data_IF_513358888566
#
_entry.id   IF_513358888566
#
_cell.length_a   1.000
_cell.length_b   1.000
_cell.length_c   1.000
_cell.angle_alpha   90.00
_cell.angle_beta   90.00
_cell.angle_gamma   90.00
#
_symmetry.space_group_name_H-M   'P 1'
#
loop_
_entity.id
_entity.type
_entity.pdbx_description
1 polymer ?
#
# COMPACT_ATOMS: atom_id res chain seq x y z
N UNK A 1 35.97 -5.07 13.13
CA UNK A 1 34.69 -5.17 13.90
C UNK A 1 33.96 -4.12 14.53
N UNK A 2 35.00 -3.41 15.12
CA UNK A 2 34.40 -2.19 16.24
C UNK A 2 33.24 -0.65 14.64
N UNK A 3 34.21 -1.01 13.67
CA UNK A 3 33.46 -0.25 12.31
C UNK A 3 32.01 -0.50 12.06
N UNK A 4 31.60 -1.64 12.04
CA UNK A 4 30.42 -1.94 11.66
C UNK A 4 29.25 -2.08 12.85
N UNK A 5 29.80 -2.01 14.01
CA UNK A 5 28.58 -1.88 14.78
C UNK A 5 28.08 -0.28 15.26
N UNK A 6 29.15 0.78 14.83
CA UNK A 6 28.81 1.98 15.16
C UNK A 6 27.59 2.56 14.19
N UNK A 7 28.05 2.29 12.70
CA UNK A 7 26.87 2.55 11.64
C UNK A 7 25.59 2.44 11.70
N UNK A 8 24.80 0.92 12.35
CA UNK A 8 24.18 0.38 12.98
C UNK A 8 23.00 0.96 14.19
N UNK A 9 23.94 1.54 15.29
CA UNK A 9 23.13 2.58 16.10
C UNK A 9 23.30 4.06 15.44
N UNK A 10 23.51 4.40 14.73
CA UNK A 10 23.72 5.82 14.04
C UNK A 10 21.94 5.54 12.99
N UNK A 11 21.61 4.43 12.47
CA UNK A 11 20.99 4.58 11.18
C UNK A 11 19.38 4.26 12.44
N UNK A 12 19.47 3.79 13.66
CA UNK A 12 18.45 3.20 14.56
C UNK A 12 18.31 4.53 15.02
N UNK A 13 19.06 6.09 15.42
CA UNK A 13 18.99 6.70 15.79
C UNK A 13 18.58 8.05 15.24
N UNK A 14 19.23 8.20 14.14
CA UNK A 14 18.22 9.05 12.79
C UNK A 14 16.99 10.04 12.79
N UNK A 15 15.96 8.80 13.53
CA UNK A 15 14.46 9.55 13.97
C UNK A 15 14.54 10.02 15.24
N UNK A 16 15.85 9.87 15.80
CA UNK A 16 15.85 10.88 17.28
C UNK A 16 16.58 12.10 17.02
N UNK A 17 17.44 11.93 16.42
CA UNK A 17 18.29 13.29 16.39
C UNK A 17 17.48 14.38 16.25
N UNK A 18 16.18 14.39 15.50
CA UNK A 18 16.12 15.51 15.17
C UNK A 18 14.99 15.79 16.58
N UNK A 19 15.52 16.13 17.82
CA UNK A 19 14.79 16.36 19.13
C UNK A 19 15.88 16.72 20.17
N UNK A 20 16.70 17.08 20.11
CA UNK A 20 17.78 17.31 20.89
C UNK A 20 19.08 18.52 20.52
N UNK A 21 18.54 19.66 20.11
CA UNK A 21 18.97 21.16 19.77
C UNK A 21 17.77 22.22 20.56
N UNK A 22 16.87 21.83 22.09
CA UNK A 22 16.34 22.92 22.53
C UNK A 22 17.66 23.82 23.37
N UNK A 23 18.56 24.73 22.32
CA UNK A 23 18.63 25.87 22.73
C UNK A 23 17.42 26.49 22.89
N UNK A 24 17.28 27.19 24.61
CA UNK A 24 16.04 27.99 24.99
C UNK A 24 16.04 29.38 24.02
N UNK A 25 15.53 29.43 22.88
CA UNK A 25 15.03 30.73 22.01
C UNK A 25 13.57 30.55 22.31
N UNK A 26 12.95 31.25 23.16
CA UNK A 26 11.23 31.87 23.00
C UNK A 26 10.90 32.02 21.84
N UNK A 27 10.76 30.60 20.99
CA UNK A 27 9.59 30.46 19.34
C UNK A 27 8.62 30.98 19.44
N UNK A 28 8.41 32.31 18.98
CA UNK A 28 6.78 32.71 18.77
C UNK A 28 6.19 31.61 18.23
N UNK A 29 5.05 30.99 18.69
CA UNK A 29 4.47 30.03 18.32
C UNK A 29 3.57 30.17 16.92
N UNK A 30 3.60 30.73 16.29
CA UNK A 30 2.55 31.44 15.47
C UNK A 30 3.53 31.39 14.25
N UNK A 31 5.34 31.13 14.49
CA UNK A 31 5.79 30.36 13.34
C UNK A 31 6.05 28.94 13.59
N UNK A 32 5.09 27.83 14.37
CA UNK A 32 5.63 27.08 14.36
C UNK A 32 4.74 26.03 12.86
N UNK A 33 5.31 25.85 11.98
CA UNK A 33 4.33 25.34 11.07
C UNK A 33 3.68 23.98 11.62
N UNK A 34 2.06 24.14 11.32
CA UNK A 34 1.42 23.82 11.40
C UNK A 34 1.88 21.97 11.46
N UNK A 35 1.90 21.10 12.53
CA UNK A 35 2.14 19.71 12.66
C UNK A 35 1.85 19.47 11.19
N UNK A 36 2.44 18.09 10.70
CA UNK A 36 1.99 17.37 9.71
C UNK A 36 0.55 16.81 9.37
N UNK A 37 -0.91 16.91 8.44
CA UNK A 37 -1.57 16.28 8.85
C UNK A 37 -1.47 14.91 9.37
N UNK A 38 -2.33 14.44 10.26
CA UNK A 38 -1.82 12.98 10.53
C UNK A 38 -1.85 12.11 9.08
N UNK A 39 -1.03 11.43 8.76
CA UNK A 39 -0.62 10.98 7.58
C UNK A 39 -2.09 10.01 7.65
N UNK A 40 -2.73 10.18 6.75
CA UNK A 40 -4.57 9.45 6.75
C UNK A 40 -4.21 8.42 5.45
N UNK A 41 -3.18 7.70 5.76
CA UNK A 41 -2.49 6.55 4.69
C UNK A 41 -2.95 5.06 5.30
N UNK A 42 -3.11 4.55 4.43
CA UNK A 42 -2.64 2.70 4.65
C UNK A 42 -1.75 2.24 4.24
N UNK A 43 -1.09 1.51 4.64
CA UNK A 43 -0.14 0.32 4.01
C UNK A 43 -0.39 -0.99 4.56
N UNK A 44 -0.78 -1.93 3.26
CA UNK A 44 -0.87 -2.99 2.92
C UNK A 44 0.76 -3.80 2.87
N UNK A 45 1.11 -4.88 3.85
CA UNK A 45 2.39 -5.75 3.20
C UNK A 45 1.69 -7.14 3.18
N UNK A 46 2.02 -7.65 2.37
CA UNK A 46 1.39 -9.02 2.26
C UNK A 46 2.79 -9.78 1.78
N UNK A 47 2.85 -11.06 2.73
CA UNK A 47 4.14 -12.04 2.32
C UNK A 47 3.35 -13.51 2.26
N UNK A 48 4.24 -14.37 2.06
CA UNK A 48 3.14 -15.92 2.61
C UNK A 48 3.08 -16.25 3.69
N UNK A 49 3.32 -15.79 4.92
CA UNK A 49 3.38 -16.25 6.57
C UNK A 49 2.49 -14.75 6.80
N UNK A 50 2.59 -13.38 6.77
CA UNK A 50 2.67 -12.57 7.62
C UNK A 50 2.03 -11.41 6.80
N UNK A 51 0.77 -10.41 7.18
CA UNK A 51 0.06 -9.45 6.48
C UNK A 51 0.66 -8.58 7.72
N UNK A 52 1.13 -7.66 7.30
CA UNK A 52 1.43 -6.23 8.39
C UNK A 52 0.65 -5.24 7.83
N UNK A 53 -0.39 -4.37 8.51
CA UNK A 53 -1.07 -3.33 8.23
C UNK A 53 -1.09 -1.96 9.01
N UNK A 54 -0.80 -0.81 8.52
CA UNK A 54 -1.33 0.65 9.22
C UNK A 54 -1.77 1.29 8.56
N UNK A 55 -2.31 2.16 9.36
CA UNK A 55 -3.41 3.72 9.02
C UNK A 55 -2.81 4.68 9.66
N UNK A 56 -1.82 5.52 9.23
CA UNK A 56 -1.16 6.53 9.50
C UNK A 56 -0.12 6.31 11.10
N UNK A 57 -0.32 7.25 12.23
CA UNK A 57 0.44 6.74 13.47
C UNK A 57 -0.18 5.66 14.34
N UNK A 58 -1.47 5.09 13.47
CA UNK A 58 -1.67 3.59 14.64
C UNK A 58 -0.97 2.53 14.44
N UNK A 59 -0.43 2.04 15.81
CA UNK A 59 0.54 1.02 15.93
C UNK A 59 0.21 -0.28 14.59
N UNK A 60 1.62 -1.09 14.36
CA UNK A 60 1.19 -1.54 12.99
C UNK A 60 0.87 -2.82 13.90
N UNK A 61 0.06 -3.35 12.99
CA UNK A 61 -1.01 -4.85 13.39
C UNK A 61 -0.18 -5.64 12.10
N UNK A 62 0.10 -7.19 12.83
CA UNK A 62 0.70 -8.14 12.43
C UNK A 62 -0.15 -8.97 11.91
N UNK A 63 -0.52 -10.19 11.29
CA UNK A 63 -1.61 -11.20 10.89
C UNK A 63 -0.18 -12.11 10.89
N UNK A 64 0.01 -13.01 11.47
CA UNK A 64 1.00 -14.02 11.37
C UNK A 64 0.34 -15.33 10.93
N UNK A 65 0.70 -16.26 9.84
CA UNK A 65 0.18 -17.80 10.53
C UNK A 65 1.03 -18.48 10.94
N UNK A 66 0.62 -19.15 12.32
CA UNK A 66 1.61 -19.58 12.87
C UNK A 66 0.21 -21.33 13.50
N UNK A 67 1.33 -22.73 13.14
CA UNK A 67 0.41 -23.83 12.94
C UNK A 67 -1.16 -23.84 12.13
N UNK A 68 -1.91 -24.41 12.90
CA UNK A 68 -3.05 -24.21 12.48
C UNK A 68 -3.84 -23.11 12.08
N UNK A 69 -3.74 -22.01 12.47
CA UNK A 69 -4.00 -20.69 13.00
C UNK A 69 -3.33 -19.12 12.68
N UNK A 70 -3.30 -18.41 13.53
CA UNK A 70 -3.11 -17.00 13.11
C UNK A 70 -2.93 -16.42 14.39
N UNK A 71 -1.53 -16.11 14.56
CA UNK A 71 -0.89 -15.04 15.77
C UNK A 71 -1.45 -14.03 14.98
N UNK A 72 -2.05 -12.76 15.36
CA UNK A 72 -2.40 -11.48 15.53
C UNK A 72 -1.29 -10.94 16.60
N UNK A 73 -0.07 -9.65 16.07
CA UNK A 73 0.20 -8.87 17.36
C UNK A 73 0.21 -7.67 16.81
N UNK A 74 -0.76 -6.64 17.84
CA UNK A 74 -0.64 -5.40 17.65
C UNK A 74 0.95 -4.36 18.41
N UNK A 75 1.79 -3.84 17.58
CA UNK A 75 2.59 -3.21 17.94
C UNK A 75 2.52 -1.93 18.91
N UNK A 76 2.68 -1.86 19.74
CA UNK A 76 2.30 -0.46 20.47
C UNK A 76 3.29 -0.34 20.94
N UNK A 77 3.67 1.14 21.50
CA UNK A 77 5.21 2.12 21.47
C UNK A 77 5.86 1.20 22.40
N UNK A 78 5.02 1.25 23.64
CA UNK A 78 5.76 0.35 24.63
C UNK A 78 5.79 -0.89 24.94
N UNK A 79 5.09 -1.94 24.25
CA UNK A 79 4.84 -3.38 24.23
C UNK A 79 4.09 -4.05 23.46
N UNK A 80 4.17 -4.87 22.71
CA UNK A 80 3.43 -5.82 21.97
C UNK A 80 2.26 -6.80 22.41
N UNK A 81 1.11 -6.41 21.90
CA UNK A 81 -0.07 -7.65 22.54
C UNK A 81 -0.24 -8.77 21.36
N UNK A 82 -0.26 -9.65 22.07
CA UNK A 82 -0.34 -10.67 20.84
C UNK A 82 -1.20 -11.76 21.55
N UNK A 83 -2.23 -11.84 20.34
CA UNK A 83 -3.50 -12.65 20.61
C UNK A 83 -3.39 -14.24 19.49
N UNK A 84 -3.23 -15.32 20.21
CA UNK A 84 -3.22 -16.24 19.32
C UNK A 84 -4.77 -16.81 18.73
N UNK A 85 -5.10 -16.86 17.33
CA UNK A 85 -6.35 -17.40 17.22
C UNK A 85 -6.06 -19.25 16.35
N UNK A 86 -6.91 -20.27 17.50
CA UNK A 86 -6.59 -21.74 16.52
C UNK A 86 -7.83 -21.66 15.32
N UNK A 87 -7.50 -22.54 14.51
CA UNK A 87 -8.42 -23.06 13.64
C UNK A 87 -8.77 -21.86 12.59
N UNK A 88 -7.90 -20.73 12.20
CA UNK A 88 -8.34 -19.27 11.40
C UNK A 88 -7.48 -19.10 10.71
N UNK A 89 -7.42 -18.82 9.44
CA UNK A 89 -6.54 -18.67 8.27
C UNK A 89 -6.24 -16.69 8.38
N UNK A 90 -4.65 -16.84 8.25
CA UNK A 90 -4.76 -14.79 8.78
C UNK A 90 -5.25 -14.14 8.12
N UNK A 91 -5.30 -14.42 6.99
CA UNK A 91 -5.99 -13.75 5.78
C UNK A 91 -7.19 -12.85 5.87
N UNK A 92 -8.42 -14.13 6.88
CA UNK A 92 -9.26 -13.64 7.30
C UNK A 92 -9.56 -12.89 8.21
N UNK A 93 -8.75 -13.02 9.18
CA UNK A 93 -8.19 -12.51 10.23
C UNK A 93 -8.37 -10.82 10.21
N UNK A 94 -7.22 -10.36 9.43
CA UNK A 94 -7.07 -9.35 8.67
C UNK A 94 -8.19 -8.85 7.56
N UNK A 95 -8.93 -9.52 6.92
CA UNK A 95 -9.99 -9.11 6.52
C UNK A 95 -10.90 -8.83 7.01
N UNK A 96 -11.34 -9.36 8.32
CA UNK A 96 -12.50 -8.96 9.19
C UNK A 96 -11.92 -7.73 10.12
N UNK A 97 -10.66 -7.55 10.07
CA UNK A 97 -9.88 -6.61 11.18
C UNK A 97 -10.35 -5.27 10.01
N UNK A 98 -10.04 -5.32 8.47
CA UNK A 98 -9.58 -4.00 7.58
C UNK A 98 -11.00 -3.75 7.23
N UNK A 99 -12.20 -4.44 7.44
CA UNK A 99 -13.66 -4.47 6.83
C UNK A 99 -14.10 -3.34 8.35
N UNK A 100 -14.05 -3.34 9.64
CA UNK A 100 -13.81 -2.28 10.67
C UNK A 100 -13.79 -0.96 9.93
N UNK A 101 -12.52 -0.99 9.20
CA UNK A 101 -11.88 0.31 9.50
C UNK A 101 -12.17 1.22 8.17
N UNK A 102 -12.26 0.25 7.35
CA UNK A 102 -12.42 0.78 5.64
C UNK A 102 -13.89 1.19 5.79
N UNK A 103 -14.72 1.42 6.91
CA UNK A 103 -16.54 2.19 6.79
C UNK A 103 -16.42 3.32 7.29
N UNK A 104 -14.82 3.83 7.10
CA UNK A 104 -14.84 5.58 7.11
C UNK A 104 -15.06 6.06 6.36
N UNK A 105 -16.04 7.25 6.45
CA UNK A 105 -16.31 8.54 4.87
C UNK A 105 -15.04 9.25 5.15
N UNK A 106 -14.11 8.80 5.60
CA UNK A 106 -12.85 9.95 5.39
C UNK A 106 -12.18 9.25 3.97
N UNK A 107 -11.43 10.53 2.83
CA UNK A 107 -10.84 10.67 1.82
C UNK A 107 -9.14 9.75 2.45
N UNK A 108 -8.97 8.93 2.11
CA UNK A 108 -7.15 8.36 2.24
C UNK A 108 -6.90 9.07 1.76
N UNK A 109 -5.56 9.69 2.26
CA UNK A 109 -4.42 10.13 1.30
C UNK A 109 -3.49 9.40 0.47
N UNK A 110 -3.35 8.27 0.97
CA UNK A 110 -2.65 7.48 -0.35
C UNK A 110 -3.34 5.79 0.57
N UNK A 111 -3.69 4.67 -0.34
CA UNK A 111 -3.57 3.76 -0.51
C UNK A 111 -2.37 2.82 -1.02
N UNK A 112 -1.47 2.07 -0.15
CA UNK A 112 -0.56 1.41 -0.40
C UNK A 112 -0.73 0.04 -0.13
N UNK A 113 -0.88 -1.10 -1.07
CA UNK A 113 -0.71 -2.56 -1.21
C UNK A 113 0.70 -2.98 -1.90
N UNK A 114 1.35 -3.68 -1.09
CA UNK A 114 2.59 -4.07 -1.35
C UNK A 114 2.69 -5.92 -1.34
N UNK A 115 2.90 -6.36 -2.21
CA UNK A 115 3.32 -8.35 -2.03
C UNK A 115 4.70 -8.30 -1.91
N UNK A 116 5.55 -9.01 -1.16
CA UNK A 116 7.05 -8.84 -0.46
C UNK A 116 7.36 -10.45 -1.01
N UNK A 117 7.99 -10.83 -1.46
CA UNK A 117 8.48 -12.41 -1.78
C UNK A 117 8.98 -13.09 -2.77
N UNK A 118 8.84 -14.12 -3.03
CA UNK A 118 9.62 -15.03 -3.87
C UNK A 118 8.15 -15.05 -5.00
N UNK A 119 8.95 -15.98 -6.31
CA UNK A 119 8.03 -16.00 -7.44
C UNK A 119 6.83 -16.79 -6.94
N UNK A 120 6.85 -17.24 -5.91
CA UNK A 120 5.51 -18.58 -5.58
C UNK A 120 4.05 -16.74 -4.60
N UNK A 121 4.67 -15.56 -4.78
CA UNK A 121 3.83 -15.08 -4.38
C UNK A 121 2.79 -14.50 -5.57
N UNK A 122 3.34 -14.51 -6.29
CA UNK A 122 2.09 -14.20 -7.64
C UNK A 122 1.45 -15.53 -7.45
N UNK A 123 1.65 -16.65 -7.14
CA UNK A 123 0.20 -17.51 -7.17
C UNK A 123 -0.25 -17.52 -5.46
N UNK A 124 0.26 -17.03 -4.82
CA UNK A 124 -0.50 -16.58 -3.13
C UNK A 124 -1.55 -15.40 -3.78
N UNK A 125 -0.89 -14.37 -4.17
CA UNK A 125 -1.54 -13.12 -3.67
C UNK A 125 -2.56 -13.24 -4.79
N UNK A 126 -3.15 -13.96 -5.56
CA UNK A 126 -4.72 -14.84 -6.02
C UNK A 126 -5.51 -14.75 -4.90
N UNK A 127 -5.00 -16.09 -3.81
CA UNK A 127 -6.01 -16.52 -2.86
C UNK A 127 -6.13 -15.22 -1.53
N UNK A 128 -5.08 -14.08 -1.34
CA UNK A 128 -5.34 -12.84 -0.99
C UNK A 128 -6.25 -12.11 -1.29
N UNK A 129 -6.22 -11.74 -2.95
CA UNK A 129 -6.98 -10.57 -3.52
C UNK A 129 -8.24 -10.99 -3.99
N UNK A 130 -8.63 -12.37 -3.93
CA UNK A 130 -9.91 -13.14 -3.42
C UNK A 130 -10.30 -13.06 -2.64
N UNK A 131 -10.28 -13.15 -1.09
CA UNK A 131 -10.68 -12.85 0.17
C UNK A 131 -10.95 -11.09 -0.39
N UNK A 132 -9.94 -10.21 -0.42
CA UNK A 132 -9.91 -9.25 -0.30
C UNK A 132 -10.72 -8.12 -0.71
N UNK A 133 -11.00 -8.50 -2.14
CA UNK A 133 -11.93 -8.06 -2.99
C UNK A 133 -13.31 -8.59 -2.79
N UNK A 134 -13.18 -9.72 -2.28
CA UNK A 134 -14.98 -9.16 -1.16
C UNK A 134 -14.99 -8.54 -0.12
N UNK A 135 -14.17 -7.89 0.75
CA UNK A 135 -14.10 -6.63 1.63
C UNK A 135 -14.32 -5.85 0.61
N UNK A 136 -13.64 -5.64 -0.39
CA UNK A 136 -14.10 -4.52 -1.54
C UNK A 136 -15.51 -4.18 -1.62
N UNK A 137 -15.71 -5.11 -2.30
CA UNK A 137 -16.88 -5.39 -3.01
C UNK A 137 -18.15 -5.14 -1.74
N UNK A 138 -17.86 -5.29 -1.14
CA UNK A 138 -19.47 -5.33 0.01
C UNK A 138 -19.84 -4.07 0.45
N UNK A 139 -19.43 -3.42 0.01
CA UNK A 139 -19.11 -1.50 0.68
C UNK A 139 -19.13 -0.24 -0.53
N UNK A 140 -19.61 0.63 0.17
CA UNK A 140 -19.35 2.00 -1.11
C UNK A 140 -17.88 2.44 -1.41
N UNK A 141 -17.50 2.26 -2.81
CA UNK A 141 -16.05 2.56 -2.65
C UNK A 141 -14.63 3.01 -2.15
N UNK A 142 -13.67 2.88 -1.93
CA UNK A 142 -12.98 3.28 -0.66
C UNK A 142 -12.54 4.55 -1.60
N UNK A 143 -12.56 5.34 -0.97
CA UNK A 143 -12.11 6.94 -1.20
C UNK A 143 -10.41 6.91 -0.95
N UNK A 144 -9.85 7.42 -1.65
CA UNK A 144 -8.80 7.40 -1.64
C UNK A 144 -7.89 8.60 -3.02
N UNK A 145 -7.20 9.20 -2.86
CA UNK A 145 -6.50 10.26 -3.31
C UNK A 145 -5.12 9.45 -4.51
N UNK A 146 -4.41 8.69 -3.69
CA UNK A 146 -3.37 8.20 -4.39
C UNK A 146 -3.45 6.76 -3.83
N UNK A 147 -3.06 5.75 -5.03
CA UNK A 147 -3.28 4.58 -4.71
C UNK A 147 -1.85 4.01 -5.21
N UNK A 148 -0.99 3.26 -4.62
CA UNK A 148 0.45 2.40 -4.76
C UNK A 148 -0.43 0.89 -4.81
N UNK A 149 0.24 0.51 -6.02
CA UNK A 149 -0.14 -0.96 -6.24
C UNK A 149 1.15 -1.75 -6.33
N UNK A 150 1.98 -2.42 -5.68
CA UNK A 150 2.81 -3.40 -6.59
C UNK A 150 2.47 -4.81 -6.16
N UNK A 151 2.46 -4.92 -7.34
CA UNK A 151 1.23 -6.42 -8.00
C UNK A 151 1.95 -7.06 -8.94
N UNK A 152 1.41 -8.20 -9.53
CA UNK A 152 1.96 -9.10 -10.67
C UNK A 152 1.26 -8.56 -11.52
N UNK A 153 -0.26 -8.64 -12.04
CA UNK A 153 -0.61 -8.86 -13.13
C UNK A 153 -1.61 -7.63 -13.08
N UNK A 154 -3.14 -7.89 -14.32
CA UNK A 154 -4.07 -6.84 -14.95
C UNK A 154 -4.74 -7.77 -13.94
N UNK A 155 -5.25 -9.07 -13.55
CA UNK A 155 -5.96 -9.71 -12.95
C UNK A 155 -5.48 -8.98 -11.85
N UNK A 156 -4.75 -8.82 -10.78
CA UNK A 156 -4.76 -8.33 -9.20
C UNK A 156 -4.71 -6.83 -9.31
N UNK A 157 -4.76 -6.12 -10.45
CA UNK A 157 -4.94 -4.36 -10.30
C UNK A 157 -6.92 -4.83 -10.67
N UNK A 158 -7.49 -5.62 -11.57
CA UNK A 158 -8.17 -5.77 -11.19
C UNK A 158 -9.49 -6.09 -10.10
N UNK A 159 -8.63 -6.85 -9.46
CA UNK A 159 -9.35 -7.34 -7.83
C UNK A 159 -9.84 -6.21 -6.64
N UNK A 160 -8.73 -4.94 -7.38
CA UNK A 160 -8.77 -3.99 -6.31
C UNK A 160 -9.03 -2.39 -6.98
N UNK A 161 -8.75 -1.89 -8.39
CA UNK A 161 -9.18 -0.66 -8.49
C UNK A 161 -10.07 -0.04 -8.82
N UNK A 162 -11.27 -1.03 -9.41
CA UNK A 162 -12.44 -0.84 -9.94
C UNK A 162 -13.08 -1.04 -8.64
N UNK A 163 -12.65 -0.62 -7.67
CA UNK A 163 -13.59 -0.85 -6.31
C UNK A 163 -13.10 0.28 -5.48
N UNK A 164 -12.25 1.28 -5.74
CA UNK A 164 -11.79 2.61 -5.32
C UNK A 164 -12.83 3.83 -5.81
N UNK A 165 -12.85 4.87 -5.45
CA UNK A 165 -13.76 5.85 -5.79
C UNK A 165 -13.25 6.74 -6.81
N UNK A 166 -13.74 6.52 -8.26
CA UNK A 166 -13.24 7.02 -9.17
C UNK A 166 -13.36 8.37 -9.12
N UNK A 167 -14.00 9.32 -8.30
CA UNK A 167 -13.70 11.01 -8.00
C UNK A 167 -12.46 11.13 -7.46
N UNK A 168 -12.46 10.96 -6.17
CA UNK A 168 -11.59 10.68 -5.34
C UNK A 168 -10.11 10.67 -5.73
N UNK A 169 -9.91 9.67 -6.64
CA UNK A 169 -8.79 9.32 -7.36
C UNK A 169 -7.73 10.25 -8.10
N UNK A 170 -6.70 10.71 -7.86
CA UNK A 170 -6.30 11.39 -8.11
C UNK A 170 -5.12 10.91 -8.66
N UNK A 171 -4.14 10.00 -8.46
CA UNK A 171 -2.87 9.25 -8.78
C UNK A 171 -2.81 7.81 -8.52
N UNK A 172 -2.65 7.10 -9.98
CA UNK A 172 -2.32 5.85 -9.82
C UNK A 172 -1.19 5.45 -9.94
N UNK A 173 -0.32 4.59 -9.15
CA UNK A 173 1.26 4.13 -9.02
C UNK A 173 1.08 2.47 -9.34
N UNK A 174 1.68 1.78 -10.48
CA UNK A 174 1.63 0.83 -10.80
C UNK A 174 3.14 -0.11 -10.40
N UNK A 175 3.37 -1.02 -10.24
CA UNK A 175 4.99 -1.58 -9.62
C UNK A 175 4.93 -3.15 -9.92
N UNK A 176 5.22 -3.57 -10.65
CA UNK A 176 5.55 -5.32 -10.46
C UNK A 176 6.62 -5.36 -10.03
N UNK A 177 5.49 -6.28 -8.67
CA UNK A 177 5.81 -6.66 -7.12
C UNK A 177 7.41 -7.27 -6.95
N UNK A 178 7.62 -8.03 -8.62
CA UNK A 178 9.29 -8.92 -8.74
C UNK A 178 10.11 -7.78 -9.11
N UNK A 179 10.28 -6.92 -9.97
CA UNK A 179 11.02 -6.21 -10.39
C UNK A 179 11.17 -6.61 -11.74
N UNK A 180 10.45 -7.08 -12.65
CA UNK A 180 11.13 -8.25 -13.86
C UNK A 180 11.18 -7.68 -14.89
N UNK A 181 10.57 -5.72 -15.08
CA UNK A 181 10.36 -5.69 -16.16
C UNK A 181 8.99 -6.38 -17.34
N UNK A 182 8.50 -6.89 -16.75
CA UNK A 182 7.46 -7.82 -17.42
C UNK A 182 6.37 -6.82 -18.42
N UNK A 183 5.50 -7.71 -19.49
CA UNK A 183 4.62 -6.93 -20.17
C UNK A 183 3.69 -6.86 -18.93
N UNK A 184 2.56 -5.71 -18.70
CA UNK A 184 1.42 -5.26 -18.51
C UNK A 184 -0.12 -5.04 -19.22
N UNK A 185 -0.36 -6.22 -19.76
CA UNK A 185 -1.74 -5.75 -20.34
C UNK A 185 -2.77 -4.79 -19.62
N UNK A 186 -2.96 -3.94 -20.67
CA UNK A 186 -3.80 -2.77 -19.58
C UNK A 186 -5.58 -2.28 -20.77
N UNK A 187 -5.79 -3.54 -21.63
CA UNK A 187 -7.24 -3.45 -22.24
C UNK A 187 -7.96 -3.45 -21.33
N UNK A 188 -8.43 -3.91 -19.86
CA UNK A 188 -9.53 -3.79 -18.76
C UNK A 188 -9.60 -2.28 -17.98
N UNK A 189 -8.01 -2.41 -18.01
CA UNK A 189 -7.68 -0.85 -16.89
C UNK A 189 -8.18 0.66 -17.87
N UNK A 190 -7.91 0.53 -18.99
CA UNK A 190 -8.16 1.67 -19.86
C UNK A 190 -9.49 1.84 -19.75
N UNK A 191 -10.93 0.78 -19.70
CA UNK A 191 -12.02 1.27 -19.34
C UNK A 191 -12.81 1.45 -18.25
N UNK A 192 -11.89 1.68 -17.45
CA UNK A 192 -12.53 1.66 -15.58
C UNK A 192 -12.44 3.45 -15.93
N UNK A 193 -13.39 3.78 -14.61
CA UNK A 193 -14.13 5.67 -14.83
C UNK A 193 -12.39 5.55 -13.78
N UNK A 194 -11.90 4.95 -12.77
CA UNK A 194 -10.69 5.12 -12.18
C UNK A 194 -9.57 5.53 -12.73
N UNK A 195 -9.32 4.77 -13.95
CA UNK A 195 -8.34 4.96 -15.30
C UNK A 195 -8.60 6.27 -15.84
N UNK A 196 -10.11 6.77 -16.11
CA UNK A 196 -10.39 8.02 -16.67
C UNK A 196 -10.56 9.13 -16.64
N UNK A 197 -10.13 9.34 -15.24
CA UNK A 197 -10.56 10.85 -14.12
C UNK A 197 -9.01 10.95 -13.45
N UNK A 198 -8.91 9.80 -12.92
CA UNK A 198 -7.17 10.16 -12.33
C UNK A 198 -6.27 11.20 -13.37
N UNK A 199 -5.67 11.64 -12.76
CA UNK A 199 -5.05 12.62 -13.07
C UNK A 199 -3.49 12.45 -13.35
N UNK A 200 -2.90 11.29 -12.46
CA UNK A 200 -1.77 11.09 -12.92
C UNK A 200 -1.49 9.40 -13.13
N UNK A 201 -0.74 9.25 -13.65
CA UNK A 201 -0.24 7.76 -13.62
C UNK A 201 1.25 7.41 -13.80
N UNK A 202 1.79 6.60 -12.98
CA UNK A 202 2.80 6.13 -12.90
C UNK A 202 3.48 4.23 -12.95
N UNK A 203 3.63 3.88 -14.29
CA UNK A 203 3.97 2.30 -14.05
C UNK A 203 5.51 2.09 -14.26
N UNK A 204 5.83 1.31 -12.92
CA UNK A 204 7.13 1.25 -13.37
C UNK A 204 7.14 -0.34 -13.27
N UNK A 205 8.96 -0.84 -13.39
CA UNK A 205 9.09 -2.22 -13.67
C UNK A 205 8.00 -3.41 -14.26
N UNK A 206 7.01 -2.55 -15.19
CA UNK A 206 6.13 -3.30 -16.02
C UNK A 206 6.64 -2.65 -17.47
N UNK A 207 6.22 -3.11 -18.77
CA UNK A 207 6.28 -2.66 -19.49
C UNK A 207 5.14 -2.71 -20.12
N UNK A 208 4.59 -2.00 -21.31
CA UNK A 208 3.06 -1.60 -22.00
C UNK A 208 3.69 -1.96 -23.01
N UNK A 209 2.91 -2.19 -24.16
CA UNK A 209 3.28 -2.46 -25.60
C UNK A 209 2.96 -1.57 -26.25
N UNK A 210 4.02 -1.36 -27.18
CA UNK A 210 3.62 0.52 -28.28
C UNK A 210 3.05 0.46 -28.77
N UNK A 211 2.43 -0.77 -29.60
CA UNK A 211 0.87 -0.94 -30.29
C UNK A 211 -1.02 -0.39 -29.34
N UNK A 212 -0.45 -0.24 -27.96
CA UNK A 212 -1.34 0.58 -27.37
C UNK A 212 -1.53 1.83 -28.24
N UNK A 213 -3.23 1.84 -28.01
CA UNK A 213 -3.85 3.16 -28.40
C UNK A 213 -3.23 4.54 -27.45
N UNK A 214 -2.22 5.61 -27.77
CA UNK A 214 -1.87 6.37 -27.22
C UNK A 214 -2.95 7.23 -26.53
N UNK A 215 -4.39 7.33 -27.14
CA UNK A 215 -5.48 8.13 -26.45
C UNK A 215 -5.88 7.72 -25.45
N UNK A 216 -5.35 6.33 -24.58
CA UNK A 216 -5.70 5.30 -23.40
C UNK A 216 -4.80 6.15 -22.42
N UNK A 217 -3.96 7.49 -22.67
CA UNK A 217 -2.96 8.02 -21.81
C UNK A 217 -3.16 9.27 -21.56
N UNK A 218 -3.90 10.10 -22.87
CA UNK A 218 -3.93 11.47 -23.31
C UNK A 218 -4.61 12.52 -22.23
N UNK A 219 -5.37 12.23 -21.47
CA UNK A 219 -6.52 12.46 -20.56
C UNK A 219 -5.36 13.06 -19.22
N UNK A 220 -4.24 12.24 -18.72
CA UNK A 220 -3.66 12.25 -17.80
C UNK A 220 -2.80 13.59 -17.78
N UNK A 221 -2.71 14.39 -16.89
CA UNK A 221 -1.70 15.48 -16.87
C UNK A 221 -0.54 15.10 -16.82
N UNK A 222 0.09 14.30 -16.13
CA UNK A 222 1.65 13.22 -15.96
C UNK A 222 1.13 11.69 -16.27
N UNK A 223 2.12 11.63 -17.29
CA UNK A 223 2.09 9.95 -17.22
C UNK A 223 3.76 9.25 -17.59
N UNK A 224 4.24 8.39 -16.61
CA UNK A 224 5.59 7.84 -16.86
C UNK A 224 5.23 6.08 -16.90
N UNK A 225 5.46 6.00 -18.17
CA UNK A 225 5.29 4.25 -18.47
C UNK A 225 6.51 4.06 -19.44
N UNK A 226 6.90 2.77 -19.37
CA UNK A 226 7.87 2.65 -20.12
C UNK A 226 7.57 1.63 -21.29
N UNK A 227 6.85 2.11 -22.36
CA UNK A 227 7.29 1.45 -23.50
C UNK A 227 7.92 0.23 -24.39
N UNK A 228 7.33 -1.26 -24.46
CA UNK A 228 8.36 -1.94 -25.55
C UNK A 228 7.78 -1.98 -26.76
N UNK A 229 9.44 -1.67 -27.78
CA UNK A 229 8.39 -2.60 -29.40
C UNK A 229 8.33 -4.07 -29.15
N UNK A 230 7.28 -4.48 -29.44
CA UNK A 230 7.27 -5.74 -30.10
C UNK A 230 8.43 -6.15 -31.26
#
# INVERSE_FOLDING_TARGET
MLKYLVISLLDRLWPAFNFLTFHVFERDPTLDPSPPPPDNSILIVVTHDIISYCHGPKPIIEYRRFQNGCIKTVNLWFKNEQRWMENVDFVTVFCEDFWKFADQEEVLDNLNLKFSGDYEMERFSAKFLEKFRHILVSRPPLKTRRVRLEVFNEENLMSILPYLDSEALETIFIIDALRRMKKLEIDKLVVLDQWKKAEELEIQSFSVDSGEDMNNFRHFKKVLVDFKSV
#
